data_IF_527073122990
#
_entry.id   IF_527073122990
#
_cell.length_a   1.000
_cell.length_b   1.000
_cell.length_c   1.000
_cell.angle_alpha   90.00
_cell.angle_beta   90.00
_cell.angle_gamma   90.00
#
_symmetry.space_group_name_H-M   'P 1'
#
loop_
_entity.id
_entity.type
_entity.pdbx_description
1 polymer ?
#
# COMPACT_ATOMS: atom_id res chain seq x y z
N UNK A 1 9.44 -10.21 -4.80
CA UNK A 1 8.70 -8.83 -3.97
C UNK A 1 7.48 -9.37 -3.88
N UNK A 2 6.23 -9.63 -2.74
CA UNK A 2 5.39 -9.96 -2.53
C UNK A 2 4.33 -8.30 -2.87
N UNK A 3 3.08 -8.47 -3.18
CA UNK A 3 2.90 -6.99 -3.03
C UNK A 3 1.14 -7.10 -2.29
N UNK A 4 0.62 -6.23 -1.47
CA UNK A 4 -0.51 -6.50 -0.50
C UNK A 4 -1.25 -5.45 -0.82
N UNK A 5 -2.46 -5.21 -0.73
CA UNK A 5 -3.32 -3.80 -0.27
C UNK A 5 -4.19 -4.04 0.41
N UNK A 6 -4.73 -2.59 0.87
CA UNK A 6 -6.06 -2.93 1.83
C UNK A 6 -6.77 -1.89 1.54
N UNK A 7 -8.43 -1.64 1.58
CA UNK A 7 -9.14 -0.61 1.71
C UNK A 7 -9.48 0.59 2.53
N UNK A 8 -9.82 1.04 3.29
CA UNK A 8 -10.19 1.78 4.62
C UNK A 8 -10.98 2.86 4.00
N UNK A 9 -12.75 3.46 4.04
CA UNK A 9 -12.81 4.53 4.21
C UNK A 9 -12.65 5.28 4.77
N UNK A 10 -11.98 6.85 3.78
CA UNK A 10 -11.85 7.92 4.95
C UNK A 10 -12.89 8.64 4.55
N UNK A 11 -13.83 9.10 6.20
CA UNK A 11 -14.80 10.17 5.56
C UNK A 11 -14.25 11.64 5.27
N UNK A 12 -15.12 12.24 4.01
CA UNK A 12 -14.57 13.07 3.54
C UNK A 12 -13.99 12.93 2.08
N UNK A 13 -13.11 11.99 2.30
CA UNK A 13 -11.89 11.44 1.03
C UNK A 13 -12.62 10.28 0.02
N UNK A 14 -13.20 9.51 0.89
CA UNK A 14 -13.62 7.95 0.19
C UNK A 14 -12.53 7.14 0.47
N UNK A 15 -12.38 6.30 -0.31
CA UNK A 15 -11.68 4.99 -0.29
C UNK A 15 -9.92 5.19 -0.24
N UNK A 16 -9.53 4.75 0.70
CA UNK A 16 -8.18 4.91 0.76
C UNK A 16 -7.37 3.63 0.64
N UNK A 17 -6.37 3.20 -0.58
CA UNK A 17 -5.87 2.06 -0.65
C UNK A 17 -4.68 2.28 -0.01
N UNK A 18 -4.21 1.49 1.15
CA UNK A 18 -2.92 1.26 1.60
C UNK A 18 -2.42 -0.14 0.96
N UNK A 19 -1.07 0.58 0.32
CA UNK A 19 -0.26 -0.71 -0.11
C UNK A 19 1.04 -1.22 0.57
N UNK A 20 1.17 -2.53 0.28
CA UNK A 20 2.69 -2.90 0.77
C UNK A 20 3.39 -3.93 -0.54
N UNK A 21 4.80 -2.81 -0.57
CA UNK A 21 5.59 -4.50 -0.70
C UNK A 21 6.37 -4.55 -0.10
N UNK A 22 6.20 -6.07 0.52
CA UNK A 22 7.00 -6.93 0.66
C UNK A 22 8.32 -7.80 0.21
N UNK A 23 9.38 -7.93 1.13
CA UNK A 23 10.26 -8.97 0.74
C UNK A 23 9.69 -10.55 1.02
N UNK A 24 10.34 -12.12 0.27
CA UNK A 24 9.84 -12.58 -0.02
C UNK A 24 9.96 -13.49 1.67
N UNK A 25 10.19 -13.06 2.38
CA UNK A 25 9.79 -13.03 3.65
C UNK A 25 8.94 -12.44 4.94
N UNK A 26 7.99 -11.68 3.87
CA UNK A 26 6.75 -11.32 3.98
C UNK A 26 7.68 -9.24 4.96
N UNK A 27 8.60 -9.12 5.26
CA UNK A 27 9.21 -7.57 5.71
C UNK A 27 8.36 -6.98 4.89
N UNK A 28 7.97 -6.11 4.97
CA UNK A 28 7.47 -4.38 4.45
C UNK A 28 9.00 -3.74 4.13
N UNK A 29 8.55 -3.81 2.70
CA UNK A 29 10.13 -2.86 2.43
C UNK A 29 9.64 -1.86 2.20
N UNK A 30 8.26 -1.04 1.45
CA UNK A 30 7.61 0.32 1.17
C UNK A 30 6.12 -0.26 1.70
N UNK A 31 5.82 0.85 1.99
CA UNK A 31 4.55 1.46 2.21
C UNK A 31 4.07 2.77 1.39
N UNK A 32 2.56 2.78 0.68
CA UNK A 32 2.08 3.93 0.11
C UNK A 32 0.99 3.41 -0.03
N UNK A 33 0.27 4.83 0.48
CA UNK A 33 -1.54 5.12 0.59
C UNK A 33 -1.91 5.94 -0.68
N UNK A 34 -3.00 5.36 -1.20
CA UNK A 34 -3.36 6.12 -2.63
C UNK A 34 -4.96 6.41 -2.45
N UNK A 35 -5.24 7.40 -2.14
CA UNK A 35 -6.47 8.04 -2.19
C UNK A 35 -6.86 8.67 -3.71
N UNK A 36 -7.39 7.68 -4.55
CA UNK A 36 -8.29 7.86 -5.87
C UNK A 36 -9.02 9.15 -5.96
N UNK A 37 -10.06 9.42 -4.84
CA UNK A 37 -11.11 10.73 -5.16
C UNK A 37 -10.28 11.70 -5.11
N UNK A 38 -9.06 12.03 -3.98
CA UNK A 38 -8.44 13.23 -4.33
C UNK A 38 -6.75 13.25 -4.63
N UNK A 39 -6.64 12.18 -5.41
CA UNK A 39 -5.25 11.91 -5.62
C UNK A 39 -4.56 11.90 -4.73
N UNK A 40 -4.76 11.86 -3.94
CA UNK A 40 -3.43 12.23 -2.57
C UNK A 40 -2.72 10.66 -2.42
N UNK A 41 -1.69 11.04 -2.57
CA UNK A 41 -0.82 9.50 -2.50
C UNK A 41 0.68 10.01 -1.61
N UNK A 42 0.43 9.31 -0.17
CA UNK A 42 1.74 8.90 0.93
C UNK A 42 2.41 7.97 0.47
N UNK A 43 3.90 8.03 0.37
CA UNK A 43 5.01 7.14 0.07
C UNK A 43 6.03 7.18 0.80
N UNK A 44 5.99 5.78 1.90
CA UNK A 44 7.01 5.32 2.74
C UNK A 44 7.82 4.36 2.62
N UNK A 45 9.07 4.74 1.97
CA UNK A 45 9.94 4.14 1.78
C UNK A 45 10.73 3.55 2.02
N UNK A 46 10.86 3.25 3.78
CA UNK A 46 11.49 2.59 4.93
C UNK A 46 10.39 2.78 6.00
N UNK A 47 9.33 1.74 6.06
CA UNK A 47 8.30 2.14 7.13
C UNK A 47 9.26 1.67 8.51
N UNK A 48 9.21 2.05 9.35
CA UNK A 48 9.25 1.95 10.92
C UNK A 48 9.08 0.27 10.69
N UNK A 49 7.39 -0.21 10.71
CA UNK A 49 6.78 -1.25 11.32
C UNK A 49 6.84 -2.47 9.90
N UNK A 50 7.74 -2.81 10.17
CA UNK A 50 8.21 -4.51 9.57
C UNK A 50 7.51 -5.55 9.11
N UNK A 51 6.34 -5.40 9.98
CA UNK A 51 5.51 -6.67 9.87
C UNK A 51 3.99 -6.07 8.96
N UNK A 52 3.40 -6.84 8.21
CA UNK A 52 1.80 -6.42 8.43
C UNK A 52 0.86 -6.52 9.03
N UNK A 53 -0.19 -6.27 9.48
CA UNK A 53 -0.78 -5.97 10.47
C UNK A 53 -2.12 -6.82 9.81
N UNK A 54 -2.47 -7.83 10.57
CA UNK A 54 -3.51 -9.07 9.85
C UNK A 54 -3.68 -9.17 8.32
N UNK A 55 -2.37 -10.09 7.91
CA UNK A 55 -2.07 -10.79 6.81
C UNK A 55 -3.51 -11.14 6.13
N UNK A 56 -4.17 -12.00 7.11
CA UNK A 56 -5.34 -12.72 6.45
C UNK A 56 -6.66 -11.73 5.91
N UNK A 57 -6.09 -10.53 6.40
CA UNK A 57 -7.56 -9.20 5.42
C UNK A 57 -6.71 -8.90 4.49
N UNK A 58 -5.47 -8.47 4.11
CA UNK A 58 -5.09 -8.21 3.14
C UNK A 58 -5.17 -8.78 1.77
N UNK A 59 -5.47 -8.12 0.68
CA UNK A 59 -5.67 -8.61 -0.39
C UNK A 59 -4.42 -8.78 -1.55
N UNK A 60 -4.12 -9.57 -2.06
CA UNK A 60 -2.83 -9.73 -3.26
C UNK A 60 -3.13 -8.29 -4.13
N UNK A 61 -2.03 -7.43 -4.20
CA UNK A 61 -1.92 -6.90 -5.66
C UNK A 61 -0.80 -7.10 -6.61
N UNK A 62 -1.48 -6.25 -7.62
CA UNK A 62 -0.28 -6.42 -8.64
C UNK A 62 0.85 -5.68 -8.79
N UNK A 63 1.97 -5.99 -8.98
CA UNK A 63 3.73 -5.43 -8.95
C UNK A 63 2.92 -4.10 -9.76
N UNK A 64 2.79 -4.30 -11.09
CA UNK A 64 2.67 -3.21 -11.70
C UNK A 64 1.75 -1.48 -11.10
N UNK A 65 0.56 -2.62 -10.20
CA UNK A 65 -0.26 -1.82 -9.50
C UNK A 65 0.19 -0.59 -8.83
N UNK A 66 1.35 -1.21 -8.09
CA UNK A 66 1.90 -0.77 -7.18
C UNK A 66 3.26 0.30 -7.71
N UNK A 67 3.81 -0.33 -8.50
CA UNK A 67 4.73 0.60 -9.36
C UNK A 67 4.52 1.71 -10.18
N UNK A 68 3.12 1.42 -10.77
CA UNK A 68 2.44 2.53 -10.87
C UNK A 68 2.41 4.02 -10.44
N UNK A 69 1.39 3.75 -9.40
CA UNK A 69 1.61 4.45 -8.39
C UNK A 69 2.66 4.56 -7.72
N UNK A 70 3.46 4.22 -7.74
CA UNK A 70 4.73 4.54 -6.67
C UNK A 70 5.63 5.73 -7.31
N UNK A 71 5.50 5.82 -8.81
CA UNK A 71 6.42 6.21 -9.62
C UNK A 71 5.59 7.56 -10.50
N UNK A 72 4.44 7.98 -9.56
CA UNK A 72 3.65 9.09 -10.45
C UNK A 72 3.95 10.16 -10.02
N UNK A 73 4.46 10.93 -10.63
CA UNK A 73 5.05 12.43 -10.09
C UNK A 73 3.90 13.23 -9.20
#
# INVERSE_FOLDING_TARGET
>A
MKYFKTSQFVPDKGDAWTYYECDDSENIMRQMTYIPETGETERIPNPIVKRLYRPDKLQPAAEQEFVGLWNKE
#
